data_IF_661108639776
#
_entry.id   IF_661108639776
#
_cell.length_a   1.000
_cell.length_b   1.000
_cell.length_c   1.000
_cell.angle_alpha   90.00
_cell.angle_beta   90.00
_cell.angle_gamma   90.00
#
_symmetry.space_group_name_H-M   'P 1'
#
loop_
_entity.id
_entity.type
_entity.pdbx_description
1 polymer ?
#
# COMPACT_ATOMS: atom_id res chain seq x y z
N UNK A 1 -54.41 4.03 25.69
CA UNK A 1 -53.22 3.00 25.31
C UNK A 1 -52.37 3.77 24.04
N UNK A 2 -51.79 4.61 24.02
CA UNK A 2 -50.85 5.21 23.27
C UNK A 2 -49.27 4.12 23.25
N UNK A 3 -49.65 3.94 21.22
CA UNK A 3 -48.55 2.99 21.09
C UNK A 3 -47.32 4.07 20.53
N UNK A 4 -46.74 4.15 21.55
CA UNK A 4 -45.19 4.79 21.44
C UNK A 4 -44.74 3.31 20.91
N UNK A 5 -44.35 3.40 19.83
CA UNK A 5 -43.12 2.40 19.11
C UNK A 5 -42.74 2.74 17.31
N UNK A 6 -42.11 3.28 16.79
CA UNK A 6 -41.33 3.36 15.99
C UNK A 6 -39.80 3.71 16.01
N UNK A 7 -39.29 5.24 16.83
CA UNK A 7 -38.28 5.55 16.80
C UNK A 7 -37.04 4.71 17.32
N UNK A 8 -36.85 3.68 18.44
CA UNK A 8 -35.98 3.18 18.94
C UNK A 8 -35.33 2.35 18.14
N UNK A 9 -36.32 1.35 16.71
CA UNK A 9 -35.70 0.62 15.90
C UNK A 9 -35.01 1.34 14.84
N UNK A 10 -34.79 2.60 14.51
CA UNK A 10 -34.41 3.22 13.26
C UNK A 10 -33.61 3.92 14.11
N UNK A 11 -33.56 4.42 15.02
CA UNK A 11 -32.32 4.29 15.95
C UNK A 11 -31.10 3.53 16.30
N UNK A 12 -31.39 2.60 16.07
CA UNK A 12 -30.34 1.33 16.41
C UNK A 12 -30.18 1.16 15.21
N UNK A 13 -30.92 0.90 14.05
CA UNK A 13 -30.39 0.83 12.85
C UNK A 13 -29.40 1.55 12.18
N UNK A 14 -29.07 2.64 12.67
CA UNK A 14 -28.66 4.39 12.26
C UNK A 14 -26.93 3.89 13.18
N UNK A 15 -27.18 3.64 14.06
CA UNK A 15 -25.95 3.19 15.25
C UNK A 15 -25.08 2.10 14.54
N UNK A 16 -25.48 0.87 13.88
CA UNK A 16 -25.64 0.18 13.43
C UNK A 16 -24.58 -0.23 12.20
N UNK A 17 -24.89 0.70 11.53
CA UNK A 17 -24.54 0.86 10.39
C UNK A 17 -23.30 1.69 10.73
N UNK A 18 -23.35 2.52 11.54
CA UNK A 18 -22.10 3.84 12.12
C UNK A 18 -21.42 3.11 12.28
N UNK A 19 -21.02 1.98 12.57
CA UNK A 19 -20.12 1.04 13.90
C UNK A 19 -19.62 0.44 12.62
N UNK A 20 -20.36 -0.64 11.50
CA UNK A 20 -20.25 -1.13 10.87
C UNK A 20 -19.49 -0.12 9.79
N UNK A 21 -19.77 0.58 9.09
CA UNK A 21 -18.97 1.53 8.41
C UNK A 21 -16.96 2.02 9.53
N UNK A 22 -17.39 2.54 10.66
CA UNK A 22 -16.00 2.86 11.27
C UNK A 22 -15.18 1.67 11.14
N UNK A 23 -15.68 0.64 11.41
CA UNK A 23 -14.85 -0.37 11.57
C UNK A 23 -14.55 -1.30 10.05
N UNK A 24 -15.21 -0.91 8.53
CA UNK A 24 -14.42 -1.19 7.36
C UNK A 24 -13.90 -0.42 7.23
N UNK A 25 -14.11 0.79 7.25
CA UNK A 25 -12.51 2.35 6.89
C UNK A 25 -11.54 1.67 8.19
N UNK A 26 -11.34 1.63 9.21
CA UNK A 26 -10.73 0.91 10.11
C UNK A 26 -9.88 0.10 9.54
N UNK A 27 -10.33 -1.46 9.08
CA UNK A 27 -9.74 -2.55 8.48
C UNK A 27 -8.85 -1.72 7.00
N UNK A 28 -9.85 -1.06 6.28
CA UNK A 28 -9.19 -0.50 5.00
C UNK A 28 -7.75 0.29 5.62
N UNK A 29 -7.79 0.89 6.20
CA UNK A 29 -6.76 2.43 6.76
C UNK A 29 -5.75 0.92 7.18
N UNK A 30 -5.95 -0.18 8.04
CA UNK A 30 -4.98 -0.84 8.50
C UNK A 30 -4.48 -1.82 7.57
N UNK A 31 -4.97 -2.61 6.14
CA UNK A 31 -4.44 -3.43 5.14
C UNK A 31 -3.52 -2.48 4.55
N UNK A 32 -3.70 -0.89 4.09
CA UNK A 32 -2.74 -0.04 3.13
C UNK A 32 -1.56 0.03 4.39
N UNK A 33 -1.36 0.46 5.90
CA UNK A 33 -0.68 0.20 6.55
C UNK A 33 0.38 -0.68 6.45
N UNK A 34 -0.36 -2.32 6.53
CA UNK A 34 0.28 -3.23 6.53
C UNK A 34 0.97 -3.31 5.23
N UNK A 35 0.26 -3.33 4.17
CA UNK A 35 1.08 -3.06 2.37
C UNK A 35 2.11 -2.54 2.97
N UNK A 36 2.03 -1.24 3.04
CA UNK A 36 3.56 -0.67 3.15
C UNK A 36 4.37 -0.60 4.01
N UNK A 37 4.29 -1.19 5.17
CA UNK A 37 5.36 -1.74 6.25
C UNK A 37 5.79 -3.24 5.16
N UNK A 38 5.13 -4.44 4.26
CA UNK A 38 5.40 -5.08 3.84
C UNK A 38 6.62 -4.98 2.84
N UNK A 39 6.37 -3.89 1.98
CA UNK A 39 6.70 -3.40 1.29
C UNK A 39 8.17 -3.04 1.74
N UNK A 40 8.11 -1.85 2.45
CA UNK A 40 9.52 -1.42 3.45
C UNK A 40 10.48 -2.59 4.05
N UNK A 41 10.03 -3.78 4.40
CA UNK A 41 10.54 -4.82 4.97
C UNK A 41 11.21 -5.79 3.70
N UNK A 42 10.35 -5.47 2.76
CA UNK A 42 10.99 -6.29 1.44
C UNK A 42 12.02 -6.06 1.14
N UNK A 43 11.73 -4.63 0.88
CA UNK A 43 12.77 -3.06 0.63
C UNK A 43 14.65 -3.58 1.49
N UNK A 44 13.88 -3.48 2.47
CA UNK A 44 14.82 -3.47 3.35
C UNK A 44 16.29 -5.15 3.50
N UNK A 45 15.47 -6.08 3.71
CA UNK A 45 15.82 -7.08 3.85
C UNK A 45 16.60 -7.95 2.19
N UNK A 46 16.07 -7.30 1.46
CA UNK A 46 16.81 -7.22 0.22
C UNK A 46 18.09 -6.75 0.29
N UNK A 47 18.20 -5.45 1.01
CA UNK A 47 19.66 -5.11 0.56
C UNK A 47 20.46 -5.18 1.70
N UNK A 48 20.22 -6.26 2.76
CA UNK A 48 20.19 -6.83 3.40
C UNK A 48 21.28 -7.94 3.11
N UNK A 49 20.47 -8.99 2.80
CA UNK A 49 20.93 -9.75 1.76
C UNK A 49 21.77 -9.55 0.87
N UNK A 50 21.72 -8.39 0.33
CA UNK A 50 22.80 -8.33 -0.70
C UNK A 50 24.42 -7.86 -0.36
N UNK A 51 24.00 -7.36 1.43
CA UNK A 51 25.15 -6.96 2.05
C UNK A 51 25.57 -5.76 2.73
N UNK A 52 24.33 -5.26 2.73
CA UNK A 52 24.21 -3.61 3.54
C UNK A 52 23.94 -4.53 4.69
N UNK A 53 24.85 -4.72 6.06
CA UNK A 53 24.25 -5.11 7.12
C UNK A 53 23.47 -3.66 7.60
N UNK A 54 23.78 -2.73 7.67
CA UNK A 54 23.06 -1.30 7.85
C UNK A 54 21.54 -1.44 8.39
N UNK A 55 20.90 -1.96 7.64
CA UNK A 55 19.34 -1.92 7.26
C UNK A 55 18.63 -3.35 8.39
N UNK A 56 19.76 -4.11 9.33
CA UNK A 56 19.12 -4.95 10.19
C UNK A 56 18.30 -4.21 11.86
N UNK A 57 18.98 -3.56 11.73
CA UNK A 57 17.89 -2.53 12.63
C UNK A 57 16.26 -2.32 12.46
N UNK A 58 16.50 -1.47 11.69
CA UNK A 58 15.18 -1.55 10.56
C UNK A 58 13.97 -2.10 10.33
N UNK A 59 15.10 -3.65 9.97
CA UNK A 59 14.06 -5.07 9.95
C UNK A 59 13.26 -5.35 10.64
N UNK A 60 14.29 -5.43 11.79
CA UNK A 60 13.65 -5.79 12.83
C UNK A 60 12.43 -5.19 14.33
N UNK A 61 12.82 -3.47 13.59
CA UNK A 61 11.81 -2.65 13.56
C UNK A 61 9.95 -2.57 12.78
N UNK A 62 10.74 -3.27 11.38
CA UNK A 62 9.38 -3.57 10.54
C UNK A 62 8.82 -4.29 11.19
N UNK A 63 9.52 -6.20 11.61
CA UNK A 63 8.73 -6.86 11.78
C UNK A 63 7.62 -6.91 13.03
N UNK A 64 8.01 -6.43 14.24
CA UNK A 64 7.28 -5.75 15.28
C UNK A 64 6.42 -5.11 14.46
N UNK A 65 6.29 -3.79 13.80
CA UNK A 65 5.10 -3.39 13.13
C UNK A 65 4.16 -4.43 12.21
N UNK A 66 4.83 -4.80 11.71
CA UNK A 66 3.59 -5.86 11.01
C UNK A 66 3.21 -6.98 12.11
N UNK A 67 3.61 -7.35 12.84
CA UNK A 67 2.77 -8.04 13.46
C UNK A 67 2.22 -7.15 14.45
N UNK A 68 2.03 -6.42 14.97
CA UNK A 68 1.12 -5.58 15.54
C UNK A 68 0.01 -4.86 14.72
N UNK A 69 0.59 -4.59 13.07
CA UNK A 69 -0.61 -4.56 12.55
C UNK A 69 -1.67 -5.62 11.95
N UNK A 70 -1.17 -6.45 11.96
CA UNK A 70 -1.57 -8.21 11.43
C UNK A 70 -2.53 -8.09 13.01
N UNK A 71 -1.87 -8.11 14.27
CA UNK A 71 -2.59 -8.48 15.47
C UNK A 71 -3.95 -7.47 15.60
N UNK A 72 -4.11 -6.08 15.31
CA UNK A 72 -5.01 -5.21 15.37
C UNK A 72 -6.21 -5.54 14.30
N UNK A 73 -5.62 -6.28 12.77
CA UNK A 73 -6.33 -6.38 11.68
C UNK A 73 -7.22 -8.10 12.62
N UNK A 74 -6.64 -8.67 13.18
CA UNK A 74 -7.28 -9.90 13.93
C UNK A 74 -8.32 -9.97 14.86
N UNK A 75 -7.85 -8.50 15.77
CA UNK A 75 -8.97 -8.29 16.36
C UNK A 75 -10.07 -7.86 16.15
N UNK A 76 -9.86 -6.71 15.07
CA UNK A 76 -11.01 -6.58 14.40
C UNK A 76 -12.03 -7.49 14.11
N UNK A 77 -11.11 -8.30 13.41
CA UNK A 77 -11.96 -9.46 12.62
C UNK A 77 -12.87 -10.19 13.48
N UNK A 78 -12.27 -10.09 14.54
CA UNK A 78 -13.05 -11.08 15.51
C UNK A 78 -13.84 -10.63 16.35
N UNK A 79 -14.38 -9.28 15.90
CA UNK A 79 -15.80 -8.14 16.33
C UNK A 79 -16.57 -8.58 15.93
N UNK A 80 -17.75 -8.25 16.15
CA UNK A 80 -19.46 -8.65 15.75
C UNK A 80 -19.52 -8.56 13.86
N UNK A 81 -18.81 -7.58 13.61
CA UNK A 81 -18.80 -7.47 11.68
C UNK A 81 -17.28 -7.81 11.49
N UNK A 82 -17.60 -8.65 10.99
CA UNK A 82 -16.74 -9.22 10.13
C UNK A 82 -16.23 -9.02 8.83
N UNK A 83 -15.52 -7.98 8.47
CA UNK A 83 -14.90 -7.41 7.31
C UNK A 83 -14.15 -8.48 6.50
N UNK A 84 -13.52 -9.08 6.46
CA UNK A 84 -12.60 -9.93 6.07
C UNK A 84 -12.70 -11.54 5.99
N UNK A 85 -12.86 -12.31 5.12
CA UNK A 85 -12.87 -13.99 5.06
C UNK A 85 -11.94 -14.64 5.87
N UNK A 86 -12.13 -15.13 6.81
CA UNK A 86 -11.11 -15.55 7.46
C UNK A 86 -10.13 -16.54 7.31
N UNK A 87 -10.82 -17.31 5.97
CA UNK A 87 -9.39 -18.05 5.30
C UNK A 87 -8.24 -17.12 4.70
N UNK A 88 -9.04 -15.80 3.69
CA UNK A 88 -8.04 -14.97 3.27
C UNK A 88 -7.03 -14.36 4.69
N UNK A 89 -8.05 -14.24 5.63
CA UNK A 89 -6.84 -13.14 6.91
C UNK A 89 -5.97 -14.28 6.82
N UNK A 90 -5.87 -15.81 7.51
CA UNK A 90 -5.13 -16.95 7.73
C UNK A 90 -3.98 -16.86 6.98
N UNK A 91 -4.65 -16.88 5.61
CA UNK A 91 -3.47 -17.07 4.71
C UNK A 91 -2.39 -15.70 4.89
N UNK A 92 -2.84 -14.64 4.80
CA UNK A 92 -1.82 -13.12 5.65
C UNK A 92 -1.10 -14.10 6.36
N UNK A 93 -1.76 -14.18 7.34
CA UNK A 93 -1.27 -14.25 8.70
C UNK A 93 0.32 -15.66 8.31
N UNK A 94 -0.12 -16.48 7.32
CA UNK A 94 0.43 -17.73 7.44
C UNK A 94 1.81 -17.34 6.59
N UNK A 95 1.36 -16.78 5.27
CA UNK A 95 2.87 -16.24 4.65
C UNK A 95 3.43 -15.07 5.17
N UNK A 96 3.06 -14.20 5.90
CA UNK A 96 3.64 -13.67 6.98
C UNK A 96 4.60 -14.74 8.19
N UNK A 97 4.09 -15.30 8.72
CA UNK A 97 4.50 -16.20 9.64
C UNK A 97 6.29 -17.00 8.77
N UNK A 98 5.77 -17.23 7.66
CA UNK A 98 6.55 -18.50 6.92
C UNK A 98 8.02 -16.89 6.67
N UNK A 99 7.60 -15.70 5.85
CA UNK A 99 8.29 -14.86 6.02
C UNK A 99 9.26 -14.63 7.20
N UNK A 100 8.73 -13.95 8.26
CA UNK A 100 9.41 -13.81 9.49
C UNK A 100 10.31 -14.46 10.35
N UNK A 101 10.06 -15.46 9.51
CA UNK A 101 10.75 -17.14 10.33
C UNK A 101 12.15 -17.28 9.03
N UNK A 102 11.83 -16.88 7.90
CA UNK A 102 12.81 -17.38 6.86
C UNK A 102 13.79 -16.78 6.61
N UNK A 103 13.24 -15.36 6.42
CA UNK A 103 13.81 -14.38 5.45
C UNK A 103 15.23 -14.10 5.66
N UNK A 104 16.27 -14.27 6.76
CA UNK A 104 17.21 -14.46 6.99
C UNK A 104 18.19 -15.58 6.14
N UNK A 105 17.85 -16.42 5.64
CA UNK A 105 18.34 -17.81 5.14
C UNK A 105 17.93 -18.19 3.50
N UNK A 106 17.41 -17.33 3.17
CA UNK A 106 16.34 -17.28 1.54
C UNK A 106 17.71 -16.56 0.88
N UNK A 107 17.57 -16.82 0.01
CA UNK A 107 18.32 -16.08 -1.36
C UNK A 107 17.72 -14.77 -1.59
N UNK A 108 18.10 -14.06 -2.14
CA UNK A 108 17.60 -12.18 -2.15
C UNK A 108 16.56 -12.21 -3.20
N UNK A 109 16.77 -13.05 -4.23
CA UNK A 109 15.67 -13.36 -5.53
C UNK A 109 14.24 -14.22 -4.77
N UNK A 110 14.08 -15.23 -4.08
CA UNK A 110 13.42 -15.87 -3.18
C UNK A 110 13.19 -15.03 -2.37
N UNK A 111 13.43 -14.63 -1.41
CA UNK A 111 13.10 -13.37 -0.77
C UNK A 111 12.16 -12.02 -1.29
N UNK A 112 12.58 -11.47 -2.18
CA UNK A 112 11.75 -10.46 -3.17
C UNK A 112 10.38 -10.97 -3.50
N UNK A 113 10.33 -12.66 -4.07
CA UNK A 113 9.19 -13.43 -4.43
C UNK A 113 8.25 -13.47 -3.41
N UNK A 114 8.55 -14.04 -2.46
CA UNK A 114 7.80 -14.26 -1.14
C UNK A 114 7.05 -12.92 -0.73
N UNK A 115 7.42 -12.06 -0.09
CA UNK A 115 7.09 -10.44 -0.30
C UNK A 115 6.20 -9.85 -1.36
N UNK A 116 6.54 -10.67 -2.69
CA UNK A 116 5.57 -9.63 -3.64
C UNK A 116 4.23 -10.47 -3.83
N UNK A 117 4.40 -11.48 -3.34
CA UNK A 117 3.21 -12.17 -3.50
C UNK A 117 2.16 -11.85 -2.21
N UNK A 118 2.84 -11.99 -1.33
CA UNK A 118 2.10 -11.24 0.17
C UNK A 118 1.52 -9.87 0.03
N UNK A 119 2.50 -8.91 -0.91
CA UNK A 119 2.22 -8.22 -0.90
C UNK A 119 0.47 -7.82 -2.20
N UNK A 120 0.90 -8.33 -3.24
CA UNK A 120 -0.45 -9.28 -4.01
C UNK A 120 -1.57 -9.46 -2.86
N UNK A 121 -1.52 -10.25 -2.26
CA UNK A 121 -2.61 -10.53 -1.31
C UNK A 121 -3.05 -9.68 -0.56
N UNK A 122 -2.20 -9.01 -0.18
CA UNK A 122 -2.97 -7.82 0.87
C UNK A 122 -3.68 -6.84 -0.19
N UNK A 123 -3.30 -6.57 -1.47
CA UNK A 123 -4.05 -5.88 -2.25
C UNK A 123 -5.22 -6.34 -2.63
N UNK A 124 -5.20 -7.60 -2.89
CA UNK A 124 -6.44 -8.07 -3.11
C UNK A 124 -7.36 -8.09 -2.74
N UNK A 125 -7.30 -8.56 -1.07
CA UNK A 125 -7.69 -8.15 0.05
C UNK A 125 -8.40 -6.43 0.26
N UNK A 126 -7.67 -5.26 -0.18
CA UNK A 126 -7.86 -4.62 -0.09
C UNK A 126 -8.68 -4.08 -1.01
N UNK A 127 -8.94 -4.30 -2.17
CA UNK A 127 -9.85 -4.44 -3.28
C UNK A 127 -11.39 -4.75 -3.03
N UNK A 128 -11.04 -6.06 -2.63
CA UNK A 128 -12.36 -6.56 -1.71
C UNK A 128 -12.89 -6.41 -0.70
N UNK A 129 -12.16 -5.73 0.64
CA UNK A 129 -12.71 -5.26 1.06
C UNK A 129 -13.59 -3.58 0.99
N UNK A 130 -12.89 -3.36 0.10
CA UNK A 130 -13.29 -1.84 -0.37
C UNK A 130 -14.59 -1.92 -0.96
N UNK A 131 -14.72 -2.82 -1.54
CA UNK A 131 -15.97 -3.75 -2.66
C UNK A 131 -17.18 -3.73 -1.43
N UNK A 132 -17.14 -4.45 -0.46
CA UNK A 132 -17.99 -5.19 0.29
C UNK A 132 -18.01 -3.50 1.08
N UNK A 133 -17.17 -3.16 2.11
CA UNK A 133 -17.31 -2.23 3.34
C UNK A 133 -17.65 -0.65 2.76
N UNK A 134 -17.22 -0.38 0.99
CA UNK A 134 -17.96 0.81 0.66
C UNK A 134 -19.06 1.15 -0.10
N UNK A 135 -19.76 -0.16 -0.62
CA UNK A 135 -20.99 -0.50 -0.98
C UNK A 135 -21.99 0.65 -1.15
N UNK A 136 -22.28 1.55 -0.22
CA UNK A 136 -23.45 2.72 -0.01
C UNK A 136 -22.58 3.82 -0.98
N UNK A 137 -21.48 3.85 -0.68
CA UNK A 137 -20.68 4.90 -1.70
C UNK A 137 -20.47 4.72 -2.98
N UNK A 138 -20.33 3.33 -3.43
CA UNK A 138 -20.34 2.81 -4.80
C UNK A 138 -21.89 3.07 -5.38
N UNK A 139 -23.39 2.79 -4.67
CA UNK A 139 -24.44 2.44 -5.31
C UNK A 139 -24.75 3.94 -4.97
N UNK A 140 -25.05 4.72 -4.31
CA UNK A 140 -25.56 5.18 -4.09
C UNK A 140 -24.77 7.25 -4.36
N UNK A 141 -23.54 6.90 -4.23
CA UNK A 141 -22.35 8.25 -4.75
C UNK A 141 -22.57 8.30 -6.22
N UNK A 142 -21.73 9.76 -6.69
CA UNK A 142 -21.97 10.04 -7.42
C UNK A 142 -20.39 9.81 -8.31
N UNK A 143 -20.47 9.76 -9.67
CA UNK A 143 -19.28 9.37 -10.60
C UNK A 143 -18.15 9.82 -10.10
N UNK A 144 -17.36 10.89 -9.53
CA UNK A 144 -16.67 11.49 -8.64
C UNK A 144 -16.33 10.14 -7.59
N UNK A 145 -16.99 9.95 -6.51
CA UNK A 145 -16.58 9.01 -5.03
C UNK A 145 -16.26 7.54 -5.89
N UNK A 146 -16.67 7.28 -6.95
CA UNK A 146 -16.31 5.65 -7.31
C UNK A 146 -15.23 6.57 -7.69
N UNK A 147 -14.73 7.34 -8.86
CA UNK A 147 -13.30 7.71 -9.55
C UNK A 147 -12.37 7.64 -7.91
N UNK A 148 -12.53 8.37 -7.11
CA UNK A 148 -12.02 8.40 -5.87
C UNK A 148 -11.74 7.19 -5.18
N UNK A 149 -12.90 5.84 -4.68
CA UNK A 149 -12.44 4.46 -4.74
C UNK A 149 -11.56 4.33 -5.65
N UNK A 150 -11.47 4.18 -6.96
CA UNK A 150 -10.65 3.50 -7.72
C UNK A 150 -9.02 3.81 -7.50
N UNK A 151 -8.86 6.10 -7.69
CA UNK A 151 -7.83 5.96 -7.22
C UNK A 151 -7.31 5.83 -6.14
N UNK A 152 -7.81 5.65 -4.75
CA UNK A 152 -7.21 5.33 -3.43
C UNK A 152 -6.93 3.87 -3.48
N UNK A 153 -7.64 2.78 -3.80
CA UNK A 153 -7.63 1.36 -3.15
C UNK A 153 -7.56 0.88 -4.90
N UNK A 154 -7.20 1.35 -5.78
CA UNK A 154 -6.13 0.51 -6.79
C UNK A 154 -5.33 1.19 -7.46
N UNK A 155 -5.53 2.25 -8.21
CA UNK A 155 -4.74 3.38 -8.98
C UNK A 155 -3.04 3.73 -8.05
N UNK A 156 -3.66 4.35 -6.95
CA UNK A 156 -2.37 4.30 -5.80
C UNK A 156 -1.25 3.03 -5.23
N UNK A 157 -2.09 1.83 -5.13
CA UNK A 157 -1.15 1.07 -4.39
C UNK A 157 -0.57 0.13 -5.55
N UNK A 158 -1.25 0.27 -6.99
CA UNK A 158 -0.56 -0.52 -8.07
C UNK A 158 0.80 0.40 -8.11
N UNK A 159 0.94 2.09 -8.53
CA UNK A 159 2.20 2.93 -8.69
C UNK A 159 2.89 2.59 -7.22
N UNK A 160 2.46 2.77 -6.03
CA UNK A 160 3.38 2.61 -5.02
C UNK A 160 4.04 1.47 -5.19
N UNK A 161 3.67 -0.06 -5.71
CA UNK A 161 3.68 -1.04 -5.75
C UNK A 161 5.05 -1.18 -6.56
N UNK A 162 5.07 -0.70 -7.56
CA UNK A 162 5.95 -0.87 -8.81
C UNK A 162 7.38 0.46 -8.08
N UNK A 163 6.92 0.98 -7.58
CA UNK A 163 8.15 1.99 -6.87
C UNK A 163 8.49 1.39 -6.20
N UNK A 164 7.99 1.01 -4.99
CA UNK A 164 8.65 -0.46 -4.27
C UNK A 164 9.82 -1.29 -4.20
N UNK A 165 9.51 -1.95 -5.89
CA UNK A 165 9.54 -3.19 -6.56
C UNK A 165 10.68 -2.19 -7.23
N UNK A 166 11.14 -1.52 -7.61
CA UNK A 166 12.15 -0.60 -8.33
C UNK A 166 12.84 -0.20 -6.70
N UNK A 167 12.64 0.32 -5.96
CA UNK A 167 13.39 0.16 -4.53
C UNK A 167 14.11 -0.52 -4.34
N UNK A 168 13.43 -2.01 -4.34
CA UNK A 168 14.20 -3.16 -3.63
C UNK A 168 15.44 -3.79 -4.62
N UNK A 169 14.63 -3.59 -6.16
CA UNK A 169 15.73 -4.04 -7.03
C UNK A 169 17.27 -2.90 -7.59
N UNK A 170 16.99 -1.70 -7.23
CA UNK A 170 17.71 -0.69 -7.45
C UNK A 170 18.83 -0.85 -6.84
N UNK A 171 18.18 -0.87 -4.99
CA UNK A 171 19.54 -0.86 -4.08
C UNK A 171 20.22 -2.21 -3.94
N UNK A 172 19.38 -3.31 -4.35
CA UNK A 172 20.37 -4.70 -4.52
C UNK A 172 21.52 -4.38 -5.13
N UNK A 173 21.25 -4.05 -6.35
CA UNK A 173 22.00 -3.32 -7.70
C UNK A 173 23.38 -3.05 -7.22
N UNK A 174 23.10 -1.57 -6.43
CA UNK A 174 23.89 -0.62 -6.00
C UNK A 174 24.32 -1.43 -4.64
N UNK A 175 24.10 -2.26 -4.37
CA UNK A 175 25.14 -3.42 -2.51
C UNK A 175 25.89 -3.69 -3.71
N UNK A 176 25.86 -4.67 -4.55
CA UNK A 176 26.10 -5.90 -4.99
C UNK A 176 27.03 -5.32 -6.18
N UNK A 177 26.92 -4.01 -6.81
CA UNK A 177 28.12 -3.22 -7.78
C UNK A 177 27.71 -4.10 -9.37
N UNK A 178 26.46 -4.57 -9.17
CA UNK A 178 26.76 -5.41 -10.67
C UNK A 178 25.00 -5.99 -10.93
N UNK A 179 24.56 -5.28 -12.35
CA UNK A 179 23.57 -5.48 -12.77
C UNK A 179 23.17 -6.96 -13.69
N UNK A 180 22.57 -7.82 -13.09
CA UNK A 180 22.58 -8.87 -14.02
C UNK A 180 21.32 -8.51 -14.92
N UNK A 181 21.49 -9.75 -16.12
CA UNK A 181 20.54 -9.28 -17.78
C UNK A 181 19.22 -9.47 -16.64
N UNK A 182 18.73 -10.51 -16.00
CA UNK A 182 17.06 -10.46 -14.92
C UNK A 182 16.80 -9.20 -14.73
N UNK A 183 17.73 -8.81 -13.87
CA UNK A 183 17.57 -7.60 -12.98
C UNK A 183 17.51 -6.03 -13.88
N UNK A 184 18.61 -6.19 -14.86
CA UNK A 184 18.34 -4.68 -15.53
C UNK A 184 17.05 -5.05 -16.68
N UNK A 185 16.34 -6.07 -16.98
CA UNK A 185 15.30 -6.28 -17.64
C UNK A 185 14.17 -5.78 -16.37
N UNK A 186 13.97 -6.44 -15.47
CA UNK A 186 13.16 -5.75 -14.14
C UNK A 186 13.08 -4.52 -14.34
N UNK A 187 14.19 -3.56 -13.91
CA UNK A 187 14.29 -2.25 -13.92
C UNK A 187 13.61 -1.88 -14.66
N UNK A 188 14.20 -2.19 -16.16
CA UNK A 188 13.87 -0.87 -17.51
C UNK A 188 11.93 -1.08 -17.54
N UNK A 189 11.52 -2.43 -17.52
CA UNK A 189 10.62 -2.60 -17.39
C UNK A 189 9.96 -1.26 -16.57
N UNK A 190 10.02 -1.72 -15.32
CA UNK A 190 9.21 -1.05 -13.96
C UNK A 190 9.64 0.70 -14.19
N UNK A 191 10.50 1.01 -14.90
CA UNK A 191 11.12 2.27 -15.03
C UNK A 191 9.74 3.00 -16.02
N UNK A 192 9.57 1.98 -17.25
CA UNK A 192 9.03 2.45 -17.98
C UNK A 192 7.05 2.72 -17.51
N UNK A 193 7.36 1.16 -16.74
CA UNK A 193 5.60 0.98 -16.43
C UNK A 193 5.03 2.20 -14.89
N UNK A 194 6.26 2.54 -14.09
CA UNK A 194 6.01 3.75 -13.74
C UNK A 194 5.90 5.21 -14.15
N UNK A 195 6.27 5.64 -15.25
CA UNK A 195 6.30 6.63 -16.22
C UNK A 195 5.09 6.92 -16.57
N UNK A 196 4.58 5.65 -17.32
CA UNK A 196 3.36 5.37 -17.94
C UNK A 196 2.07 5.69 -16.69
N UNK A 197 2.19 4.87 -15.74
CA UNK A 197 1.18 4.98 -14.42
C UNK A 197 1.00 5.89 -13.99
N UNK A 198 1.95 6.65 -13.94
CA UNK A 198 2.51 7.85 -13.53
C UNK A 198 1.40 8.92 -14.16
N UNK A 199 1.25 8.98 -15.27
CA UNK A 199 0.90 10.27 -15.96
C UNK A 199 -0.95 9.89 -15.87
N UNK A 200 -1.02 8.26 -15.90
CA UNK A 200 -2.52 7.94 -15.27
C UNK A 200 -3.04 9.05 -14.28
N UNK A 201 -1.85 8.17 -13.11
CA UNK A 201 -2.22 8.81 -11.97
C UNK A 201 -2.54 10.46 -11.82
N UNK A 202 -1.58 10.97 -12.30
CA UNK A 202 -1.76 12.74 -12.68
C UNK A 202 -3.50 12.90 -13.09
N UNK A 203 -3.39 12.08 -14.46
CA UNK A 203 -5.07 12.60 -14.80
C UNK A 203 -6.25 11.99 -13.99
N UNK A 204 -6.26 11.08 -13.33
CA UNK A 204 -7.37 11.06 -12.32
C UNK A 204 -7.24 11.92 -11.15
N UNK A 205 -5.99 12.35 -10.77
CA UNK A 205 -6.19 13.30 -9.59
C UNK A 205 -6.72 14.77 -10.28
N UNK A 206 -6.79 14.87 -11.30
CA UNK A 206 -6.85 16.27 -12.23
C UNK A 206 -7.85 16.30 -12.50
N UNK A 207 -8.97 15.03 -13.08
CA UNK A 207 -10.15 14.90 -13.55
C UNK A 207 -11.41 14.53 -12.27
N UNK A 208 -10.75 14.26 -10.90
CA UNK A 208 -11.23 14.12 -9.81
C UNK A 208 -11.94 15.48 -8.86
N UNK A 209 -10.58 16.87 -9.58
CA UNK A 209 -10.43 17.29 -8.66
C UNK A 209 -10.53 17.28 -7.25
N UNK A 210 -9.55 15.98 -7.13
CA UNK A 210 -9.12 15.87 -5.43
C UNK A 210 -8.16 17.15 -4.73
N UNK A 211 -8.91 17.80 -3.90
CA UNK A 211 -7.73 18.17 -2.83
C UNK A 211 -6.47 17.68 -2.45
N UNK A 212 -6.50 16.78 -3.09
CA UNK A 212 -4.98 15.72 -2.70
C UNK A 212 -3.93 16.56 -2.84
N UNK A 213 -3.23 16.67 -1.81
CA UNK A 213 -2.01 17.54 -1.91
C UNK A 213 -0.69 16.80 -2.58
N UNK A 214 -0.93 15.64 -3.52
CA UNK A 214 0.43 14.75 -4.36
C UNK A 214 0.96 15.68 -5.11
N UNK A 215 -0.04 16.44 -6.18
CA UNK A 215 0.24 16.84 -7.37
C UNK A 215 1.43 17.39 -7.45
N UNK A 216 1.65 18.70 -6.42
CA UNK A 216 3.01 19.27 -6.70
C UNK A 216 4.26 19.06 -5.86
N UNK A 217 4.67 17.94 -5.63
CA UNK A 217 5.12 18.11 -4.54
C UNK A 217 6.49 16.41 -4.85
N UNK A 218 5.85 15.80 -5.62
CA UNK A 218 6.68 14.55 -5.94
C UNK A 218 6.96 13.88 -7.07
N UNK A 219 6.63 14.97 -8.40
CA UNK A 219 7.39 14.63 -9.67
C UNK A 219 8.53 14.95 -9.89
N UNK A 220 9.14 15.96 -9.29
CA UNK A 220 10.55 16.39 -9.57
C UNK A 220 11.02 15.41 -8.33
N UNK A 221 11.11 14.74 -7.24
CA UNK A 221 11.56 13.83 -6.78
C UNK A 221 11.69 12.38 -7.66
N UNK A 222 10.43 12.01 -8.01
CA UNK A 222 10.34 10.87 -8.78
C UNK A 222 11.19 10.94 -10.52
N UNK A 223 11.33 12.05 -10.67
CA UNK A 223 11.77 12.09 -11.98
C UNK A 223 13.30 12.14 -11.52
N UNK A 224 14.26 12.45 -10.88
CA UNK A 224 15.36 12.31 -10.61
C UNK A 224 15.47 11.09 -10.11
N UNK A 225 14.76 10.50 -9.30
CA UNK A 225 14.80 8.85 -9.14
C UNK A 225 15.34 8.03 -9.35
N UNK A 226 13.77 8.12 -10.94
CA UNK A 226 13.70 7.32 -12.34
C UNK A 226 15.35 7.50 -13.28
N UNK A 227 15.35 8.41 -13.29
CA UNK A 227 16.96 9.46 -13.82
C UNK A 227 17.96 8.66 -13.50
N UNK A 228 18.25 8.91 -12.03
CA UNK A 228 19.65 8.36 -11.10
C UNK A 228 19.37 6.81 -11.15
N UNK A 229 18.39 6.05 -11.49
CA UNK A 229 18.41 4.65 -11.48
C UNK A 229 18.66 4.50 -12.98
N UNK A 230 18.35 5.27 -13.89
CA UNK A 230 18.59 4.71 -15.26
C UNK A 230 20.25 5.24 -15.41
N UNK A 231 20.89 6.03 -15.24
CA UNK A 231 22.30 6.84 -15.56
C UNK A 231 23.43 5.43 -14.59
N UNK A 232 22.56 5.57 -13.35
CA UNK A 232 23.36 5.30 -12.03
C UNK A 232 24.08 3.30 -12.32
N UNK A 233 22.45 2.96 -12.85
CA UNK A 233 22.26 1.33 -12.70
C UNK A 233 22.40 0.83 -14.17
N UNK A 234 21.59 1.51 -15.09
CA UNK A 234 21.33 0.31 -16.38
C UNK A 234 22.18 1.03 -17.22
N UNK A 235 22.97 2.41 -17.55
CA UNK A 235 23.51 2.57 -18.12
C UNK A 235 24.90 2.58 -17.92
N UNK A 236 25.62 2.60 -16.74
CA UNK A 236 26.64 2.88 -16.07
C UNK A 236 27.72 1.39 -16.47
N UNK A 237 28.72 1.42 -17.09
CA UNK A 237 29.51 -0.06 -17.14
C UNK A 237 30.10 -0.22 -15.24
N UNK A 238 30.30 0.59 -14.24
CA UNK A 238 30.83 0.49 -13.24
C UNK A 238 29.45 1.32 -12.40
N UNK A 239 29.03 0.58 -11.57
CA UNK A 239 27.89 0.36 -10.20
C UNK A 239 28.16 1.21 -9.35
N UNK A 240 28.47 2.71 -9.14
CA UNK A 240 29.10 3.50 -8.31
C UNK A 240 27.73 4.60 -7.26
N UNK A 241 27.00 3.66 -7.90
CA UNK A 241 25.45 4.26 -7.00
C UNK A 241 25.26 4.01 -5.01
N UNK A 242 24.73 5.29 -4.52
CA UNK A 242 24.54 4.60 -3.04
C UNK A 242 23.33 4.20 -2.90
N UNK A 243 23.81 2.82 -2.33
CA UNK A 243 21.92 2.22 -2.25
C UNK A 243 21.58 2.70 -1.13
N UNK A 244 21.69 3.42 0.39
CA UNK A 244 21.42 3.82 0.80
C UNK A 244 20.58 5.49 0.39
N UNK A 245 20.94 6.03 -0.42
CA UNK A 245 20.63 7.38 -0.84
C UNK A 245 19.65 6.94 -1.72
N UNK A 246 19.96 5.90 -3.17
CA UNK A 246 18.61 5.23 -3.68
C UNK A 246 17.37 4.78 -3.02
N UNK A 247 17.61 3.95 -2.10
CA UNK A 247 16.59 3.65 -0.76
C UNK A 247 15.96 4.62 -0.32
N UNK A 248 16.54 5.75 0.02
CA UNK A 248 16.53 6.64 1.15
C UNK A 248 15.21 7.86 0.03
N UNK A 249 15.43 8.13 -1.42
CA UNK A 249 15.07 8.57 -2.44
C UNK A 249 13.55 8.01 -3.01
N UNK A 250 13.42 6.97 -2.97
CA UNK A 250 12.51 6.05 -3.28
C UNK A 250 11.57 5.90 -2.12
N UNK A 251 12.37 5.71 -1.02
CA UNK A 251 11.18 5.83 0.25
C UNK A 251 10.22 7.22 0.77
N UNK A 252 11.42 7.91 0.42
CA UNK A 252 10.48 9.04 0.22
C UNK A 252 9.54 9.40 -0.65
N UNK A 253 9.32 9.48 -1.62
CA UNK A 253 8.24 9.10 -2.93
C UNK A 253 7.02 8.36 -2.27
N UNK A 254 7.64 6.79 -1.85
CA UNK A 254 6.17 6.16 -1.74
C UNK A 254 5.81 6.46 -0.39
N UNK A 255 6.07 7.00 0.77
CA UNK A 255 5.77 7.40 1.96
C UNK A 255 4.94 9.06 1.09
N UNK A 256 5.24 9.77 0.48
CA UNK A 256 4.15 10.81 -0.43
C UNK A 256 2.76 10.52 -0.93
N UNK A 257 3.26 9.13 -2.10
CA UNK A 257 2.23 8.46 -2.07
C UNK A 257 1.14 7.75 -1.13
N UNK A 258 1.81 7.44 0.17
CA UNK A 258 0.92 6.76 0.75
C UNK A 258 0.27 8.03 1.48
N UNK A 259 0.52 8.73 2.06
CA UNK A 259 0.34 10.11 2.82
C UNK A 259 -1.07 10.33 2.23
N UNK A 260 -0.63 10.62 0.46
CA UNK A 260 -1.85 10.97 -0.21
C UNK A 260 -3.14 10.22 -0.91
N UNK A 261 -2.55 8.54 -0.19
CA UNK A 261 -3.49 7.55 -0.15
C UNK A 261 -4.96 8.25 1.59
N UNK A 262 -4.00 8.50 2.50
CA UNK A 262 -4.41 8.63 3.50
C UNK A 262 -5.61 9.96 3.37
N UNK A 263 -5.04 10.94 3.10
CA UNK A 263 -5.75 12.13 2.47
C UNK A 263 -7.24 11.75 1.51
N UNK A 264 -6.83 10.86 0.92
CA UNK A 264 -8.49 10.36 0.34
C UNK A 264 -9.11 9.48 0.87
N UNK A 265 -8.34 8.45 1.85
CA UNK A 265 -9.07 8.05 2.73
C UNK A 265 -10.26 9.23 3.43
N UNK A 266 -9.55 9.71 4.00
CA UNK A 266 -10.29 11.09 4.77
C UNK A 266 -11.35 11.09 3.80
N UNK A 267 -11.27 11.70 2.92
CA UNK A 267 -12.47 12.48 1.82
C UNK A 267 -13.61 11.43 2.04
N UNK A 268 -12.88 9.92 1.60
CA UNK A 268 -13.98 8.84 1.89
C UNK A 268 -15.11 8.48 3.01
N UNK A 269 -14.40 9.08 3.74
CA UNK A 269 -14.99 8.93 5.18
C UNK A 269 -15.87 10.11 5.68
N UNK A 270 -15.83 11.71 5.29
CA UNK A 270 -16.15 12.38 5.28
C UNK A 270 -17.12 12.61 4.44
N UNK A 271 -17.50 11.90 3.47
CA UNK A 271 -18.73 11.43 2.25
C UNK A 271 -19.62 10.64 3.08
N UNK A 272 -19.05 9.61 3.72
CA UNK A 272 -19.74 8.57 4.09
C UNK A 272 -20.57 8.73 5.26
N UNK A 273 -19.95 9.98 5.82
CA UNK A 273 -20.50 10.66 7.04
C UNK A 273 -21.82 11.52 7.05
N UNK A 274 -21.20 12.39 5.76
CA UNK A 274 -22.64 12.94 4.97
C UNK A 274 -23.85 12.13 4.45
N UNK A 275 -23.43 11.17 3.66
CA UNK A 275 -24.94 10.12 3.28
C UNK A 275 -25.74 9.89 4.19
N UNK A 276 -24.66 9.17 5.60
CA UNK A 276 -25.48 8.73 6.43
C UNK A 276 -27.15 9.67 7.65
N UNK A 277 -26.20 11.13 7.45
CA UNK A 277 -26.57 12.35 8.45
C UNK A 277 -27.79 12.63 6.72
N UNK A 278 -27.88 12.38 6.20
CA UNK A 278 -28.38 13.10 4.54
C UNK A 278 -29.84 11.35 4.60
N UNK A 279 -29.19 10.80 4.72
CA UNK A 279 -30.30 9.52 4.86
C UNK A 279 -31.32 9.20 5.90
#
# INVERSE_FOLDING_TARGET
>A
MHLIEPQTSQSEALSTTFKQLQQGLTTLKLLCQLTQLLQHHRGSSMAYLSGSQDFLPQIEKLQLSIETALQLINELNHSYYRCIPEDLLNNINNDWKTIAMGWQQDQVMPNFEFHSHLVDSCNKLLRLCMVEQLRPLMLQGNSRHQNLLELIFITFPNSIENLAMLRGLSTNVAVIKACGTESHAKISFLIKEIEQQNKVLLGDIITIKSDIDLIKNYQKPLHKFLLTVKLSILESPDITADSSQLFKMSTDIINTQWNAVGQGMQRIEDSLYRLLISA
#
